data_IF_039057140401
#
_entry.id   IF_039057140401
#
_cell.length_a   1.000
_cell.length_b   1.000
_cell.length_c   1.000
_cell.angle_alpha   90.00
_cell.angle_beta   90.00
_cell.angle_gamma   90.00
#
_symmetry.space_group_name_H-M   'P 1'
#
loop_
_entity.id
_entity.type
_entity.pdbx_description
1 polymer ?
#
# COMPACT_ATOMS: atom_id res chain seq x y z
N UNK A 1 -7.49 28.12 20.92
CA UNK A 1 -8.17 28.10 19.45
C UNK A 1 -7.21 28.54 18.68
N UNK A 2 -6.88 27.30 17.40
CA UNK A 2 -5.75 27.72 16.74
C UNK A 2 -6.40 28.03 15.42
N UNK A 3 -6.63 29.23 14.84
CA UNK A 3 -7.66 29.86 13.42
C UNK A 3 -7.41 29.06 12.13
N UNK A 4 -7.86 28.56 11.26
CA UNK A 4 -7.39 28.15 9.78
C UNK A 4 -7.09 29.42 9.03
N UNK A 5 -5.74 29.12 8.32
CA UNK A 5 -5.69 30.10 7.65
C UNK A 5 -6.19 29.40 5.91
N UNK A 6 -7.24 30.01 5.19
CA UNK A 6 -7.54 29.63 4.09
C UNK A 6 -6.41 29.97 2.70
N UNK A 7 -6.32 28.61 2.57
CA UNK A 7 -5.42 28.57 1.25
C UNK A 7 -3.61 28.33 0.64
N UNK A 8 -3.13 28.25 1.77
CA UNK A 8 -1.37 27.60 1.89
C UNK A 8 -1.52 26.22 2.23
N UNK A 9 -0.79 25.40 1.89
CA UNK A 9 -0.22 23.75 1.94
C UNK A 9 0.36 24.88 3.04
N UNK A 10 0.63 23.82 4.29
CA UNK A 10 0.97 24.47 5.35
C UNK A 10 3.24 24.03 5.15
N UNK A 11 3.53 24.76 5.34
CA UNK A 11 5.10 24.03 5.24
C UNK A 11 5.70 23.78 6.30
N UNK A 12 6.25 22.58 6.27
CA UNK A 12 7.77 22.20 6.79
C UNK A 12 8.46 22.36 7.54
N UNK A 13 8.63 23.63 7.96
CA UNK A 13 9.96 24.60 8.00
C UNK A 13 10.07 24.02 9.69
N UNK A 14 9.24 23.12 10.31
CA UNK A 14 9.78 23.08 11.76
C UNK A 14 9.11 20.97 12.23
N UNK A 15 9.06 20.92 11.14
CA UNK A 15 8.47 19.42 11.86
C UNK A 15 9.74 18.10 12.39
N UNK A 16 9.49 17.84 13.13
CA UNK A 16 10.66 16.77 13.92
C UNK A 16 11.06 15.46 12.76
N UNK A 17 12.00 15.08 12.29
CA UNK A 17 11.87 13.64 11.42
C UNK A 17 11.03 12.58 12.20
N UNK A 18 10.01 11.87 11.23
CA UNK A 18 9.17 10.80 12.35
C UNK A 18 9.39 9.58 10.98
N UNK A 19 9.16 8.38 11.88
CA UNK A 19 10.02 7.57 10.54
C UNK A 19 9.03 6.67 10.23
N UNK A 20 7.65 6.79 11.08
CA UNK A 20 6.39 6.78 10.09
C UNK A 20 5.40 8.47 10.38
N UNK A 21 4.49 8.41 9.19
CA UNK A 21 3.80 9.48 9.39
C UNK A 21 2.02 8.94 10.07
N UNK A 22 1.56 9.70 10.61
CA UNK A 22 0.29 9.67 10.99
C UNK A 22 -0.91 9.06 9.68
N UNK A 23 -0.66 9.03 8.62
CA UNK A 23 -1.87 9.43 7.88
C UNK A 23 -1.92 7.49 7.58
N UNK A 24 -1.75 6.54 8.50
CA UNK A 24 -2.19 4.72 8.28
C UNK A 24 -0.97 4.51 6.98
N UNK A 25 -1.46 3.27 6.43
CA UNK A 25 -0.52 2.03 5.89
C UNK A 25 -1.55 1.18 4.83
N UNK A 26 -1.82 0.98 4.08
CA UNK A 26 -1.68 -0.24 3.08
C UNK A 26 -0.64 -1.49 3.10
N UNK A 27 -1.13 -2.63 3.02
CA UNK A 27 -0.49 -3.41 2.50
C UNK A 27 -1.29 -4.05 1.55
N UNK A 28 -0.45 -4.41 0.64
CA UNK A 28 -0.50 -5.05 -0.75
C UNK A 28 0.60 -6.24 -0.72
N UNK A 29 -0.15 -7.62 -1.98
CA UNK A 29 0.55 -8.73 -2.64
C UNK A 29 0.73 -8.13 -3.69
N UNK A 30 1.95 -8.50 -4.77
CA UNK A 30 1.95 -8.72 -5.77
C UNK A 30 2.97 -9.21 -6.97
N UNK A 31 2.36 -10.11 -7.31
CA UNK A 31 3.85 -10.68 -8.48
C UNK A 31 4.67 -9.65 -9.70
N UNK A 32 5.66 -10.22 -9.84
CA UNK A 32 6.11 -9.71 -11.23
C UNK A 32 6.98 -10.58 -12.11
N UNK A 33 7.83 -11.12 -13.56
CA UNK A 33 8.61 -11.23 -13.53
C UNK A 33 9.18 -10.54 -14.79
N UNK A 34 10.18 -11.13 -15.38
CA UNK A 34 11.02 -10.24 -16.65
C UNK A 34 10.35 -9.72 -17.64
N UNK A 35 8.84 -10.07 -17.75
CA UNK A 35 8.20 -9.90 -18.98
C UNK A 35 6.97 -8.69 -18.47
N UNK A 36 7.16 -8.21 -16.85
CA UNK A 36 6.19 -7.14 -16.60
C UNK A 36 5.69 -7.46 -15.02
N UNK A 37 5.34 -6.40 -14.74
CA UNK A 37 4.05 -7.07 -13.57
C UNK A 37 2.98 -7.65 -13.65
N UNK A 38 2.76 -8.88 -12.84
CA UNK A 38 1.22 -9.31 -12.24
C UNK A 38 0.48 -8.35 -11.97
N UNK A 39 -0.61 -8.91 -11.11
CA UNK A 39 -1.97 -8.42 -10.30
C UNK A 39 -1.21 -7.64 -9.14
N UNK A 40 -1.74 -6.94 -8.68
CA UNK A 40 -1.55 -6.28 -7.22
C UNK A 40 -2.85 -6.28 -6.19
N UNK A 41 -2.89 -6.76 -5.39
CA UNK A 41 -3.74 -7.10 -4.33
C UNK A 41 -3.36 -5.90 -2.98
N UNK A 42 -4.77 -5.48 -2.85
CA UNK A 42 -4.64 -4.69 -1.73
C UNK A 42 -5.02 -5.80 -0.22
N UNK A 43 -4.20 -6.00 0.45
CA UNK A 43 -4.84 -6.83 1.73
C UNK A 43 -5.53 -5.77 2.91
N UNK A 44 -6.70 -6.19 3.61
CA UNK A 44 -7.58 -5.46 4.64
C UNK A 44 -6.80 -6.34 6.01
N UNK A 45 -6.49 -5.25 6.77
CA UNK A 45 -6.00 -5.79 7.96
C UNK A 45 -4.12 -6.48 8.09
N UNK A 46 -4.09 -7.22 8.99
CA UNK A 46 -2.71 -8.04 8.87
C UNK A 46 -2.63 -9.25 7.97
N UNK A 47 -1.59 -9.67 6.96
CA UNK A 47 -1.76 -10.78 6.31
C UNK A 47 -1.24 -11.82 7.41
N UNK A 48 -2.32 -12.87 7.65
CA UNK A 48 -1.99 -14.30 8.38
C UNK A 48 -1.40 -15.43 7.08
N UNK A 49 -1.38 -16.34 7.35
CA UNK A 49 -1.08 -17.78 6.74
C UNK A 49 -2.53 -17.87 5.86
N UNK A 50 -3.68 -17.96 6.25
CA UNK A 50 -4.72 -18.41 5.47
C UNK A 50 -5.61 -17.48 4.48
N UNK A 51 -5.14 -16.32 4.33
CA UNK A 51 -5.29 -14.87 3.69
C UNK A 51 -4.16 -15.20 2.57
N UNK A 52 -2.76 -15.35 2.77
CA UNK A 52 -2.12 -15.40 1.67
C UNK A 52 -2.46 -16.97 0.55
N UNK A 53 -2.22 -17.91 1.61
CA UNK A 53 -2.81 -19.12 0.80
C UNK A 53 -4.26 -18.71 -0.02
N UNK A 54 -4.82 -18.32 0.22
CA UNK A 54 -6.09 -17.73 -0.34
C UNK A 54 -5.79 -16.82 -1.75
N UNK A 55 -4.93 -15.98 -1.33
CA UNK A 55 -4.71 -14.83 -2.40
C UNK A 55 -3.63 -15.71 -3.51
N UNK A 56 -2.77 -16.72 -2.72
CA UNK A 56 -2.14 -17.31 -3.97
C UNK A 56 -3.11 -18.17 -5.30
N UNK A 57 -3.90 -18.97 -4.52
CA UNK A 57 -4.77 -19.67 -5.19
C UNK A 57 -5.82 -19.03 -6.28
N UNK A 58 -5.98 -17.25 -5.62
CA UNK A 58 -7.08 -16.96 -6.63
C UNK A 58 -6.18 -16.63 -7.63
N UNK A 59 -4.90 -15.49 -7.27
CA UNK A 59 -4.21 -14.65 -8.05
C UNK A 59 -3.03 -15.26 -8.64
N UNK A 60 -2.57 -15.90 -8.20
CA UNK A 60 -1.28 -16.81 -9.23
C UNK A 60 -1.48 -17.19 -10.62
N UNK A 61 -2.34 -18.26 -10.89
CA UNK A 61 -2.75 -18.42 -12.47
C UNK A 61 -3.26 -17.30 -13.57
N UNK A 62 -4.01 -16.35 -12.77
CA UNK A 62 -4.50 -15.12 -13.24
C UNK A 62 -3.01 -14.13 -13.76
N UNK A 63 -2.94 -14.08 -12.51
CA UNK A 63 -1.09 -13.13 -13.13
C UNK A 63 -0.61 -13.21 -13.89
N UNK A 64 0.05 -14.70 -13.73
CA UNK A 64 0.97 -15.71 -14.94
C UNK A 64 0.71 -15.61 -16.45
N UNK A 65 -0.87 -15.49 -16.51
CA UNK A 65 -1.38 -14.96 -17.73
C UNK A 65 -1.33 -13.88 -18.27
N UNK A 66 -0.93 -12.75 -17.32
CA UNK A 66 -0.89 -11.46 -17.98
C UNK A 66 1.04 -11.21 -17.69
N UNK A 67 1.72 -12.08 -17.45
CA UNK A 67 3.04 -11.65 -17.78
C UNK A 67 3.32 -12.44 -19.05
#
# INVERSE_FOLDING_TARGET
MCGEKKGTAHQHQNLIPTVKHGGGSIMVWGCFAASGPGRIVVIDGKMNSRVYQDILQENVRPSVRQL
#
